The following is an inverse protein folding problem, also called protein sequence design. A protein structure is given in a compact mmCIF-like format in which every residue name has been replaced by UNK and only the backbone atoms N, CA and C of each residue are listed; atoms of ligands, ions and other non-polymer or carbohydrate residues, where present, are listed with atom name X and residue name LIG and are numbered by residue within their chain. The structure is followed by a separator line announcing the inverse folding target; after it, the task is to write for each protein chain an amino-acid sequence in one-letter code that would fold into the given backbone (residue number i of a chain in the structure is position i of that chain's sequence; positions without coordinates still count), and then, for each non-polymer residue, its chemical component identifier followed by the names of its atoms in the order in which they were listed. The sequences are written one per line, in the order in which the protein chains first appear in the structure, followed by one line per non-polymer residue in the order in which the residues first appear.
data_IF_980037903136
#
_entry.id   IF_980037903136
#
_cell.length_a   1.000
_cell.length_b   1.000
_cell.length_c   1.000
_cell.angle_alpha   90.00
_cell.angle_beta   90.00
_cell.angle_gamma   90.00
#
_symmetry.space_group_name_H-M   'P 1'
#
loop_
_entity.id
_entity.type
_entity.pdbx_description
1 polymer ?
#
# COMPACT_ATOMS: atom_id res chain seq x y z
N UNK A 1 -3.81 -14.01 -22.08
CA UNK A 1 -2.49 -15.18 -21.41
C UNK A 1 -1.27 -14.98 -21.04
N UNK A 2 -1.14 -13.82 -19.51
CA UNK A 2 0.16 -13.06 -19.55
C UNK A 2 1.02 -14.39 -18.75
N UNK A 3 0.42 -15.71 -18.14
CA UNK A 3 1.14 -16.60 -18.05
C UNK A 3 2.00 -17.54 -18.97
N UNK A 4 1.54 -17.34 -20.15
CA UNK A 4 1.50 -17.84 -21.63
C UNK A 4 2.81 -17.38 -21.85
N UNK A 5 2.89 -16.28 -21.92
CA UNK A 5 4.00 -15.28 -22.40
C UNK A 5 5.34 -15.30 -21.29
N UNK A 6 5.04 -15.28 -20.21
CA UNK A 6 6.11 -15.49 -18.99
C UNK A 6 7.20 -16.77 -19.21
N UNK A 7 6.33 -18.22 -19.36
CA UNK A 7 6.62 -19.03 -19.63
C UNK A 7 7.55 -19.67 -21.05
N UNK A 8 7.47 -18.73 -22.11
CA UNK A 8 8.41 -18.47 -23.26
C UNK A 8 9.54 -18.11 -22.65
N UNK A 9 9.57 -16.89 -22.79
CA UNK A 9 10.54 -15.92 -22.26
C UNK A 9 11.78 -16.58 -21.23
N UNK A 10 11.28 -17.69 -20.47
CA UNK A 10 11.58 -18.21 -19.31
C UNK A 10 12.87 -19.38 -20.19
N UNK A 11 12.18 -20.02 -21.01
CA UNK A 11 13.26 -20.98 -21.93
C UNK A 11 13.93 -20.35 -22.77
N UNK A 12 14.10 -19.36 -23.60
CA UNK A 12 14.32 -18.32 -24.40
C UNK A 12 16.15 -18.08 -23.80
N UNK A 13 15.83 -17.48 -22.17
CA UNK A 13 17.45 -17.62 -21.85
C UNK A 13 17.81 -18.73 -21.34
N UNK A 14 17.38 -19.73 -21.09
CA UNK A 14 18.24 -21.02 -20.91
C UNK A 14 19.00 -21.43 -22.04
N UNK A 15 18.20 -21.03 -23.14
CA UNK A 15 19.37 -21.73 -24.82
C UNK A 15 19.88 -20.79 -25.23
N UNK A 16 20.59 -19.83 -23.96
CA UNK A 16 21.87 -18.48 -24.85
C UNK A 16 22.71 -18.29 -23.88
N UNK A 17 23.39 -19.85 -22.95
CA UNK A 17 23.99 -20.09 -22.73
C UNK A 17 25.60 -20.53 -23.45
N UNK A 18 26.29 -20.08 -24.45
CA UNK A 18 27.59 -20.23 -25.16
C UNK A 18 28.14 -21.57 -24.55
N UNK A 19 27.77 -22.54 -24.44
CA UNK A 19 29.25 -23.55 -24.45
C UNK A 19 30.37 -23.47 -24.74
N UNK A 20 31.51 -22.46 -24.56
CA UNK A 20 32.70 -22.26 -24.98
C UNK A 20 33.94 -22.87 -24.87
N UNK A 21 34.26 -24.42 -25.52
CA UNK A 21 35.45 -24.70 -25.80
C UNK A 21 36.31 -24.14 -26.25
N UNK A 22 37.68 -23.89 -25.79
CA UNK A 22 38.66 -23.40 -26.79
C UNK A 22 40.04 -22.96 -26.23
N UNK A 23 40.89 -24.32 -25.67
CA UNK A 23 42.39 -24.41 -25.75
C UNK A 23 43.04 -23.07 -26.36
N UNK A 24 44.35 -23.05 -25.64
CA UNK A 24 45.62 -22.35 -26.20
C UNK A 24 46.29 -22.61 -25.24
N UNK A 25 47.52 -23.12 -25.45
CA UNK A 25 48.97 -23.38 -24.07
C UNK A 25 49.44 -22.67 -24.55
N UNK A 26 50.32 -21.80 -23.60
CA UNK A 26 51.82 -21.08 -24.03
C UNK A 26 52.72 -21.27 -22.67
N UNK A 27 53.63 -22.16 -22.89
CA UNK A 27 54.90 -22.70 -22.13
C UNK A 27 55.79 -21.65 -21.59
N UNK A 28 55.92 -21.23 -20.32
CA UNK A 28 57.13 -20.47 -19.65
C UNK A 28 57.20 -21.09 -18.50
N UNK A 29 58.69 -21.42 -18.29
CA UNK A 29 59.45 -22.15 -17.05
C UNK A 29 59.62 -20.53 -16.59
N UNK A 30 59.26 -20.66 -15.19
CA UNK A 30 59.66 -19.84 -14.39
C UNK A 30 58.99 -20.25 -13.21
N UNK A 31 59.93 -20.69 -11.90
CA UNK A 31 60.12 -21.58 -10.67
C UNK A 31 59.78 -20.61 -9.98
N UNK A 32 58.42 -21.06 -8.55
CA UNK A 32 58.22 -20.75 -7.13
C UNK A 32 56.34 -20.91 -6.91
N UNK A 33 56.38 -22.04 -6.54
CA UNK A 33 54.92 -21.95 -6.31
C UNK A 33 55.03 -20.47 -4.85
N UNK A 34 53.97 -19.89 -4.92
CA UNK A 34 53.63 -19.51 -3.87
C UNK A 34 53.36 -19.93 -2.73
N UNK A 35 53.91 -20.39 -1.58
CA UNK A 35 54.12 -21.57 -0.67
C UNK A 35 52.43 -20.82 0.17
N UNK A 36 51.66 -21.68 0.36
CA UNK A 36 50.26 -21.39 1.20
C UNK A 36 50.58 -21.09 2.37
N UNK A 37 50.81 -19.84 2.93
CA UNK A 37 51.07 -19.29 3.85
C UNK A 37 49.40 -18.81 4.04
N UNK A 38 48.91 -19.91 4.43
CA UNK A 38 47.42 -19.57 5.21
C UNK A 38 46.85 -20.90 5.96
N UNK A 39 47.67 -21.12 6.86
CA UNK A 39 46.71 -21.89 8.44
C UNK A 39 47.44 -22.26 9.10
N UNK A 40 48.85 -20.99 9.89
CA UNK A 40 49.21 -21.09 11.12
C UNK A 40 48.34 -20.85 12.12
N UNK A 41 47.36 -20.09 12.11
CA UNK A 41 46.23 -20.07 13.15
C UNK A 41 45.42 -21.35 13.49
N UNK A 42 45.30 -22.42 12.79
CA UNK A 42 44.65 -23.37 13.32
C UNK A 42 45.22 -24.63 14.01
N UNK A 43 46.44 -25.03 13.45
CA UNK A 43 47.71 -25.58 14.15
C UNK A 43 48.24 -24.64 15.45
N UNK A 44 48.26 -23.17 15.67
CA UNK A 44 48.15 -22.98 16.41
C UNK A 44 47.03 -23.37 18.13
N UNK A 45 45.85 -23.32 17.71
CA UNK A 45 44.75 -23.25 17.88
C UNK A 45 44.59 -24.60 18.82
N UNK A 46 44.75 -25.59 17.59
CA UNK A 46 44.59 -27.04 18.05
C UNK A 46 45.54 -27.37 19.06
N UNK A 47 47.09 -26.88 18.71
CA UNK A 47 48.19 -27.09 20.18
C UNK A 47 47.64 -26.57 21.45
N UNK A 48 47.28 -25.33 21.06
CA UNK A 48 46.57 -25.03 22.47
C UNK A 48 45.06 -25.47 23.13
N UNK A 49 44.54 -26.13 22.41
CA UNK A 49 43.51 -26.67 22.95
C UNK A 49 43.63 -27.98 23.38
N UNK A 50 45.21 -28.89 22.86
CA UNK A 50 45.76 -30.31 23.18
C UNK A 50 46.52 -30.08 24.64
N UNK A 51 47.14 -28.76 25.22
CA UNK A 51 47.26 -28.22 26.31
C UNK A 51 46.56 -28.39 27.11
N UNK A 52 45.12 -28.26 27.29
CA UNK A 52 43.93 -27.64 28.18
C UNK A 52 43.93 -29.44 28.82
N UNK A 53 43.69 -29.68 30.25
CA UNK A 53 42.94 -30.54 30.93
C UNK A 53 41.65 -30.60 30.53
N UNK A 54 41.17 -32.23 30.34
CA UNK A 54 39.77 -32.87 29.76
C UNK A 54 38.85 -32.37 30.65
N UNK A 55 38.79 -31.46 31.81
CA UNK A 55 37.73 -30.80 32.70
C UNK A 55 37.55 -29.49 31.90
N UNK A 56 38.46 -28.76 31.65
CA UNK A 56 38.88 -27.41 30.62
C UNK A 56 38.21 -27.62 29.55
N UNK A 57 38.88 -28.43 28.53
CA UNK A 57 38.26 -29.04 27.40
C UNK A 57 36.74 -29.23 27.64
N UNK A 58 35.94 -29.83 28.00
CA UNK A 58 34.19 -30.04 28.47
C UNK A 58 34.13 -28.78 28.86
N UNK A 59 34.04 -27.81 29.62
CA UNK A 59 33.70 -26.81 29.75
C UNK A 59 33.64 -25.23 28.99
N UNK A 60 34.67 -25.68 28.37
CA UNK A 60 35.22 -25.07 26.78
C UNK A 60 33.55 -25.57 26.05
N UNK A 61 33.42 -26.82 25.66
CA UNK A 61 32.82 -27.06 24.73
C UNK A 61 31.11 -26.59 25.33
N UNK A 62 31.26 -26.93 26.75
CA UNK A 62 29.93 -27.02 26.84
C UNK A 62 29.35 -25.35 27.09
N UNK A 63 30.48 -24.64 27.37
CA UNK A 63 30.00 -22.96 27.20
C UNK A 63 29.93 -22.61 25.72
N UNK A 64 31.18 -23.14 24.83
CA UNK A 64 30.82 -22.91 23.32
C UNK A 64 29.42 -22.92 22.63
N UNK A 65 28.60 -24.32 23.04
CA UNK A 65 27.40 -25.01 22.66
C UNK A 65 25.79 -23.91 23.36
N UNK A 66 25.97 -23.71 24.22
CA UNK A 66 25.23 -22.45 25.10
C UNK A 66 25.41 -21.35 24.60
N UNK A 67 26.68 -20.57 24.52
CA UNK A 67 26.73 -19.21 23.34
C UNK A 67 26.48 -18.91 22.22
N UNK A 68 26.98 -20.52 21.28
CA UNK A 68 25.90 -20.81 19.87
C UNK A 68 24.11 -20.98 20.34
N UNK A 69 23.87 -21.43 20.98
CA UNK A 69 21.97 -21.64 21.50
C UNK A 69 22.06 -20.43 21.59
N UNK A 70 22.74 -19.77 22.53
CA UNK A 70 21.90 -18.12 22.72
C UNK A 70 22.22 -17.30 21.97
N UNK A 71 22.90 -17.32 20.69
CA UNK A 71 23.12 -16.20 19.36
C UNK A 71 22.13 -16.94 18.29
N UNK A 72 22.02 -18.38 18.06
CA UNK A 72 21.01 -18.96 17.38
C UNK A 72 19.73 -18.39 17.63
N UNK A 73 19.10 -18.54 18.91
CA UNK A 73 17.99 -18.70 19.51
C UNK A 73 17.59 -16.97 19.47
N UNK A 74 18.84 -15.76 20.20
CA UNK A 74 18.79 -14.97 20.68
C UNK A 74 18.72 -13.92 19.16
N UNK A 75 19.19 -14.36 18.17
CA UNK A 75 19.35 -13.79 16.84
C UNK A 75 17.86 -14.02 16.26
N UNK A 76 16.97 -15.26 16.23
CA UNK A 76 15.62 -15.23 16.32
C UNK A 76 15.01 -14.36 16.81
N UNK A 77 14.82 -14.21 18.02
CA UNK A 77 14.06 -13.68 19.12
C UNK A 77 14.08 -11.62 18.81
N UNK A 78 15.49 -11.68 18.48
CA UNK A 78 15.56 -10.10 18.19
C UNK A 78 14.30 -9.49 16.90
N UNK A 79 14.40 -10.10 15.90
CA UNK A 79 13.22 -9.84 14.94
C UNK A 79 11.89 -9.91 15.44
N UNK A 80 11.30 -11.02 15.98
CA UNK A 80 10.51 -11.12 16.62
C UNK A 80 10.16 -9.61 17.36
N UNK A 81 11.02 -9.44 18.15
CA UNK A 81 11.03 -8.68 19.90
C UNK A 81 10.67 -7.26 18.73
N UNK A 82 11.65 -7.16 17.84
CA UNK A 82 11.32 -5.61 17.01
C UNK A 82 9.94 -5.68 16.19
N UNK A 83 9.68 -6.45 15.87
CA UNK A 83 8.09 -6.67 15.15
C UNK A 83 7.07 -6.84 16.09
N UNK A 84 7.24 -6.89 17.17
CA UNK A 84 6.28 -6.97 18.65
C UNK A 84 6.30 -5.69 18.65
N UNK A 85 7.62 -4.98 18.94
CA UNK A 85 7.64 -3.41 19.73
C UNK A 85 7.11 -2.25 18.60
N UNK A 86 7.09 -2.77 17.48
CA UNK A 86 6.76 -2.17 16.08
C UNK A 86 4.99 -1.93 15.83
N UNK A 87 4.83 -3.36 16.29
CA UNK A 87 2.89 -3.29 16.02
C UNK A 87 2.53 -2.48 17.38
N UNK A 88 3.24 -2.87 18.43
CA UNK A 88 2.46 -2.43 20.02
C UNK A 88 2.95 -0.70 19.92
N UNK A 89 3.70 -0.49 19.38
CA UNK A 89 3.90 1.04 18.84
C UNK A 89 3.11 1.48 17.59
N UNK A 90 2.78 0.86 16.56
CA UNK A 90 1.63 1.03 15.54
C UNK A 90 0.43 1.29 16.00
N UNK A 91 -0.03 0.46 17.40
CA UNK A 91 -0.90 0.20 18.53
C UNK A 91 -1.13 1.36 19.36
N UNK A 92 -0.57 2.02 19.64
CA UNK A 92 -0.25 2.92 20.57
C UNK A 92 -0.33 4.13 19.83
N UNK A 93 -0.28 4.20 18.64
CA UNK A 93 -0.27 5.31 17.37
C UNK A 93 -1.52 5.23 16.60
N UNK A 94 -2.50 4.93 17.00
CA UNK A 94 -4.12 4.65 15.94
C UNK A 94 -4.43 5.99 15.80
N UNK A 95 -4.66 6.46 14.93
CA UNK A 95 -5.36 7.45 14.74
C UNK A 95 -6.52 7.88 15.45
N UNK A 96 -6.98 8.81 15.71
CA UNK A 96 -8.18 9.21 16.45
C UNK A 96 -9.42 9.66 15.86
N UNK A 97 -11.24 9.06 15.99
CA UNK A 97 -11.78 9.04 15.37
C UNK A 97 -11.73 10.59 14.73
N UNK A 98 -11.44 11.55 15.69
CA UNK A 98 -12.16 13.03 15.40
C UNK A 98 -11.22 13.38 14.03
N UNK A 99 -9.62 13.06 14.07
CA UNK A 99 -9.23 13.07 12.44
C UNK A 99 -9.85 12.71 11.64
N UNK A 100 -10.54 11.92 11.27
CA UNK A 100 -11.17 11.25 10.41
C UNK A 100 -12.06 12.46 9.34
N UNK A 101 -12.77 12.80 9.85
CA UNK A 101 -14.06 13.89 9.53
C UNK A 101 -12.87 15.00 8.39
N UNK A 102 -11.75 15.90 9.29
CA UNK A 102 -10.89 17.28 8.57
C UNK A 102 -9.90 16.32 7.21
N UNK A 103 -10.16 15.00 7.30
CA UNK A 103 -9.25 14.22 6.24
C UNK A 103 -10.20 13.78 5.37
N UNK A 104 -11.05 13.34 5.33
CA UNK A 104 -12.41 13.01 4.93
C UNK A 104 -12.68 14.26 3.84
N UNK A 105 -12.82 15.07 4.24
CA UNK A 105 -13.43 16.80 4.09
C UNK A 105 -11.96 16.90 2.76
N UNK A 106 -10.87 16.80 3.29
CA UNK A 106 -9.78 16.92 2.06
C UNK A 106 -9.63 15.66 1.00
N UNK A 107 -9.86 14.90 1.34
CA UNK A 107 -10.01 14.15 -0.17
C UNK A 107 -10.90 13.72 -0.79
N UNK A 108 -12.22 14.04 -0.17
CA UNK A 108 -13.58 14.86 -0.88
C UNK A 108 -13.58 15.68 -1.70
N UNK A 109 -12.51 16.99 -1.01
CA UNK A 109 -12.71 18.01 -2.30
C UNK A 109 -11.29 17.81 -2.92
N UNK A 110 -10.48 17.16 -2.41
CA UNK A 110 -9.27 17.23 -3.73
C UNK A 110 -9.33 16.01 -5.03
N UNK A 111 -9.91 14.92 -4.46
CA UNK A 111 -9.31 13.49 -5.22
C UNK A 111 -10.97 13.49 -5.74
N UNK A 112 -12.01 13.62 -4.98
CA UNK A 112 -13.84 12.51 -5.44
C UNK A 112 -14.36 14.42 -5.79
N UNK A 113 -14.24 15.21 -5.63
CA UNK A 113 -15.26 16.41 -6.63
C UNK A 113 -15.03 16.33 -7.41
N UNK A 114 -13.56 16.35 -8.20
CA UNK A 114 -12.92 16.52 -9.33
C UNK A 114 -12.95 15.68 -10.12
N UNK A 115 -13.75 14.35 -10.00
CA UNK A 115 -13.89 13.30 -10.47
C UNK A 115 -15.47 13.19 -11.01
N UNK A 116 -15.97 13.46 -9.57
CA UNK A 116 -17.54 13.38 -9.63
C UNK A 116 -18.07 14.98 -10.68
N UNK A 117 -17.74 15.99 -10.41
CA UNK A 117 -17.65 17.21 -11.63
C UNK A 117 -17.87 16.94 -13.12
N UNK A 118 -16.65 16.30 -13.38
CA UNK A 118 -16.37 16.53 -14.90
C UNK A 118 -17.25 15.27 -15.07
N UNK A 119 -17.55 13.75 -14.41
CA UNK A 119 -18.67 13.11 -15.10
C UNK A 119 -20.05 13.80 -15.02
N UNK A 120 -20.40 14.45 -14.09
CA UNK A 120 -21.33 15.39 -14.19
C UNK A 120 -21.67 16.30 -15.61
N UNK A 121 -20.94 16.81 -15.89
CA UNK A 121 -20.08 17.67 -16.86
C UNK A 121 -20.21 16.83 -18.36
N UNK A 122 -20.17 15.75 -18.07
CA UNK A 122 -19.96 14.79 -19.11
C UNK A 122 -21.35 14.16 -19.79
N UNK A 123 -22.21 13.20 -18.42
CA UNK A 123 -23.46 13.47 -18.28
C UNK A 123 -24.01 14.14 -19.04
N UNK A 124 -24.67 15.53 -18.32
CA UNK A 124 -24.68 16.88 -18.54
C UNK A 124 -25.28 17.10 -20.15
N UNK A 125 -23.84 16.82 -20.73
CA UNK A 125 -23.57 17.27 -22.10
C UNK A 125 -24.25 16.36 -23.15
N UNK A 126 -24.53 14.96 -22.43
CA UNK A 126 -24.76 13.66 -23.17
C UNK A 126 -26.61 13.84 -23.42
N UNK A 127 -27.08 13.91 -22.04
CA UNK A 127 -28.48 14.22 -21.92
C UNK A 127 -29.00 15.68 -22.73
N UNK A 128 -28.23 16.84 -22.52
CA UNK A 128 -28.60 17.69 -23.59
C UNK A 128 -28.43 17.45 -24.90
N UNK A 129 -27.91 17.03 -25.37
CA UNK A 129 -27.93 16.16 -26.73
C UNK A 129 -29.07 15.23 -26.94
N UNK A 130 -29.65 14.28 -25.91
CA UNK A 130 -31.06 13.80 -26.28
C UNK A 130 -32.06 14.63 -25.92
N UNK A 131 -32.16 16.05 -25.28
CA UNK A 131 -33.31 16.72 -24.75
C UNK A 131 -32.99 17.71 -24.68
N UNK A 132 -32.81 18.21 -25.65
CA UNK A 132 -32.25 19.98 -26.43
C UNK A 132 -33.53 21.08 -25.83
N UNK A 133 -34.50 20.99 -25.02
CA UNK A 133 -35.97 21.98 -24.54
C UNK A 133 -35.70 21.94 -23.21
N UNK A 134 -35.53 20.92 -22.54
CA UNK A 134 -35.15 20.63 -20.87
C UNK A 134 -33.97 21.41 -20.26
N UNK A 135 -32.85 20.84 -20.76
CA UNK A 135 -31.26 20.79 -20.21
C UNK A 135 -31.17 22.30 -20.22
N UNK A 136 -31.65 23.01 -21.13
CA UNK A 136 -30.91 24.31 -21.58
C UNK A 136 -30.95 25.31 -20.10
N UNK A 137 -32.45 25.12 -19.30
CA UNK A 137 -32.49 26.02 -18.59
C UNK A 137 -31.36 25.69 -17.24
N UNK A 138 -31.63 24.17 -17.13
CA UNK A 138 -31.10 23.95 -15.83
C UNK A 138 -29.26 24.00 -16.06
N UNK A 139 -29.03 23.82 -17.44
CA UNK A 139 -27.14 23.89 -17.69
C UNK A 139 -26.92 25.47 -17.76
N UNK A 140 -27.94 26.54 -17.79
CA UNK A 140 -27.48 28.14 -17.57
C UNK A 140 -27.48 28.16 -16.20
N UNK A 141 -27.94 27.91 -15.51
CA UNK A 141 -27.65 27.91 -14.04
C UNK A 141 -26.43 27.23 -13.49
N UNK A 142 -25.82 25.78 -13.84
CA UNK A 142 -24.78 25.11 -13.57
C UNK A 142 -23.80 25.75 -13.79
N UNK A 143 -24.12 26.73 -15.28
CA UNK A 143 -22.42 27.08 -16.15
C UNK A 143 -22.52 28.27 -15.29
N UNK A 144 -23.48 29.26 -15.42
CA UNK A 144 -23.10 30.58 -14.26
C UNK A 144 -22.71 29.99 -13.18
N UNK A 145 -23.20 29.10 -12.12
CA UNK A 145 -22.64 28.23 -10.78
C UNK A 145 -20.94 27.74 -10.98
N UNK A 146 -20.41 27.24 -12.21
CA UNK A 146 -19.65 26.59 -12.24
C UNK A 146 -18.23 27.67 -12.66
N UNK A 147 -18.32 28.57 -13.77
CA UNK A 147 -17.60 29.26 -14.03
C UNK A 147 -17.13 30.67 -13.21
N UNK A 148 -17.82 30.73 -12.37
CA UNK A 148 -17.65 31.79 -11.13
C UNK A 148 -15.77 31.05 -10.24
N UNK A 149 -15.40 31.84 -10.04
CA UNK A 149 -13.97 31.23 -9.04
C UNK A 149 -14.22 30.32 -7.42
N UNK A 150 -15.32 30.05 -7.30
CA UNK A 150 -16.06 29.37 -6.06
C UNK A 150 -15.76 27.72 -6.09
N UNK A 151 -14.73 27.30 -7.13
CA UNK A 151 -14.80 25.71 -6.84
C UNK A 151 -14.55 25.11 -5.30
N UNK A 152 -13.42 25.84 -4.64
CA UNK A 152 -14.03 25.40 -3.07
C UNK A 152 -14.98 26.21 -2.40
N UNK A 153 -16.32 26.44 -2.94
CA UNK A 153 -16.99 26.89 -2.01
C UNK A 153 -18.46 25.61 -2.19
N UNK A 154 -18.15 25.38 -3.50
CA UNK A 154 -18.86 24.51 -4.38
C UNK A 154 -18.50 22.83 -3.48
N UNK A 155 -17.53 22.74 -3.78
CA UNK A 155 -16.62 21.21 -3.10
C UNK A 155 -17.43 21.52 -1.80
N UNK A 156 -17.18 22.22 -0.77
CA UNK A 156 -18.02 22.56 0.24
C UNK A 156 -19.65 22.52 0.40
N UNK A 157 -20.26 22.90 -0.38
CA UNK A 157 -21.81 22.71 -0.25
C UNK A 157 -21.82 21.58 -0.52
N UNK A 158 -21.09 20.40 -1.67
CA UNK A 158 -21.72 19.27 -2.15
C UNK A 158 -21.21 18.26 -0.88
N UNK A 159 -19.91 18.77 -0.11
CA UNK A 159 -19.58 18.13 1.06
C UNK A 159 -20.41 18.10 2.32
N UNK A 160 -21.02 19.09 2.62
CA UNK A 160 -22.08 19.05 3.20
C UNK A 160 -23.53 18.27 3.03
N UNK A 161 -23.63 18.15 2.14
CA UNK A 161 -24.74 17.56 1.48
C UNK A 161 -24.17 15.80 1.35
N UNK A 162 -22.69 15.00 0.88
CA UNK A 162 -22.71 14.34 1.25
C UNK A 162 -22.43 13.63 2.54
N UNK A 163 -22.17 14.23 3.76
CA UNK A 163 -21.90 13.91 4.70
C UNK A 163 -23.26 13.73 5.76
N UNK A 164 -24.41 14.47 5.13
CA UNK A 164 -25.65 14.58 6.17
C UNK A 164 -26.50 13.13 5.45
N UNK A 165 -25.61 12.36 4.26
CA UNK A 165 -26.29 11.21 3.93
C UNK A 165 -25.55 9.91 4.29
N UNK A 166 -23.94 10.00 4.33
CA UNK A 166 -22.68 9.58 4.32
C UNK A 166 -22.42 9.28 5.65
N UNK A 167 -22.96 10.18 6.57
CA UNK A 167 -21.84 9.92 7.91
C UNK A 167 -23.38 9.49 8.97
N UNK A 168 -22.91 8.78 9.93
CA UNK A 168 -22.06 8.50 10.69
C UNK A 168 -21.16 7.28 9.80
N UNK A 169 -19.54 7.03 10.13
CA UNK A 169 -18.81 6.57 9.28
C UNK A 169 -18.61 5.15 10.50
N UNK A 170 -18.92 3.78 10.10
CA UNK A 170 -18.60 2.80 10.59
C UNK A 170 -16.79 2.35 11.13
N UNK A 171 -16.65 2.76 11.82
CA UNK A 171 -15.05 1.94 12.76
C UNK A 171 -14.93 0.85 12.97
N UNK A 172 -13.78 0.21 12.63
CA UNK A 172 -13.34 -1.22 13.21
C UNK A 172 -12.15 -0.82 13.47
N UNK A 173 -11.40 -1.47 14.33
CA UNK A 173 -10.16 -1.63 15.40
C UNK A 173 -9.54 -2.78 14.16
N UNK A 174 -8.65 -2.81 13.64
CA UNK A 174 -7.75 -4.11 13.71
C UNK A 174 -6.63 -3.72 14.44
N UNK A 175 -5.88 -5.10 15.03
CA UNK A 175 -4.82 -4.36 15.65
C UNK A 175 -3.97 -3.98 15.93
N UNK A 176 -3.30 -3.01 14.66
CA UNK A 176 -1.85 -2.01 14.00
C UNK A 176 -3.29 -0.56 13.02
N UNK A 177 -3.94 -1.19 12.86
CA UNK A 177 -4.52 -0.01 12.01
C UNK A 177 -6.34 0.35 12.31
N UNK A 178 -6.74 1.07 12.13
CA UNK A 178 -8.14 1.53 12.44
C UNK A 178 -8.67 1.82 10.81
N UNK A 179 -9.69 1.33 10.81
CA UNK A 179 -10.94 1.54 9.30
C UNK A 179 -11.78 2.00 9.49
N UNK A 180 -12.30 3.08 8.79
CA UNK A 180 -13.36 3.62 8.49
C UNK A 180 -14.52 3.63 7.58
N UNK A 181 -15.39 3.14 7.09
CA UNK A 181 -16.35 2.88 6.19
C UNK A 181 -17.48 3.88 6.39
N UNK A 182 -17.58 3.93 5.20
CA UNK A 182 -18.40 5.21 4.43
C UNK A 182 -19.36 4.60 3.18
N UNK A 183 -21.07 5.02 3.59
CA UNK A 183 -21.98 4.70 2.40
C UNK A 183 -22.26 5.62 1.89
N UNK A 184 -21.37 5.73 0.58
CA UNK A 184 -21.48 6.32 -0.55
C UNK A 184 -22.44 6.32 -1.34
N UNK A 185 -23.05 5.26 -1.03
CA UNK A 185 -24.27 4.37 -1.76
C UNK A 185 -25.28 4.90 -1.99
N UNK A 186 -26.39 5.44 -2.61
CA UNK A 186 -27.86 5.88 -3.04
C UNK A 186 -28.77 4.67 -2.40
N UNK A 187 -29.97 5.22 -1.72
CA UNK A 187 -30.90 4.12 -1.42
C UNK A 187 -31.62 3.59 -2.20
N UNK A 188 -31.18 3.54 -3.31
CA UNK A 188 -31.90 2.63 -5.10
C UNK A 188 -30.50 2.11 -5.18
N UNK A 189 -29.40 2.49 -5.73
CA UNK A 189 -28.59 1.91 -5.68
C UNK A 189 -27.78 0.99 -4.99
N UNK A 190 -28.12 0.69 -3.91
CA UNK A 190 -27.32 -0.31 -2.81
C UNK A 190 -26.76 0.79 -2.05
N UNK A 191 -26.78 0.11 -0.94
CA UNK A 191 -25.33 0.45 0.27
C UNK A 191 -23.51 0.39 -0.75
N UNK A 192 -23.10 0.95 -0.84
CA UNK A 192 -21.68 1.41 -1.40
C UNK A 192 -20.40 2.12 -0.28
N UNK A 193 -19.89 0.81 0.03
CA UNK A 193 -18.62 1.16 1.33
C UNK A 193 -17.35 1.69 1.03
N UNK A 194 -17.03 3.06 0.74
CA UNK A 194 -15.51 3.33 0.60
C UNK A 194 -14.80 3.05 1.84
N UNK A 195 -13.94 2.42 2.11
CA UNK A 195 -12.90 2.08 3.16
C UNK A 195 -12.00 2.65 3.43
N UNK A 196 -11.39 3.40 4.55
CA UNK A 196 -10.50 4.44 4.78
C UNK A 196 -9.65 3.19 5.28
N UNK A 197 -7.98 3.11 5.50
CA UNK A 197 -7.58 2.80 6.45
C UNK A 197 -6.40 3.74 7.17
N UNK A 198 -6.45 3.95 8.21
CA UNK A 198 -6.10 4.44 9.26
C UNK A 198 -4.39 4.27 9.81
N UNK A 199 -3.42 4.32 9.67
CA UNK A 199 -2.06 4.18 10.43
C UNK A 199 -1.61 5.52 10.78
N UNK A 200 -0.62 5.43 11.88
CA UNK A 200 -0.10 6.53 12.20
C UNK A 200 -0.27 7.54 12.38
N UNK A 201 -1.69 8.10 12.93
CA UNK A 201 -2.43 9.46 12.70
C UNK A 201 -2.35 9.89 11.76
N UNK A 202 -2.35 8.77 10.29
CA UNK A 202 -2.71 9.23 9.31
C UNK A 202 -3.66 8.47 8.74
N UNK A 203 -4.52 8.84 8.04
CA UNK A 203 -5.77 8.32 6.85
C UNK A 203 -5.66 8.55 5.45
N UNK A 204 -5.83 7.13 4.77
CA UNK A 204 -5.50 6.80 3.79
C UNK A 204 -6.57 5.71 2.72
N UNK A 205 -6.68 6.11 1.42
CA UNK A 205 -7.86 5.39 0.78
C UNK A 205 -7.08 4.24 0.77
N UNK A 206 -8.20 3.33 0.86
CA UNK A 206 -7.92 1.54 0.48
C UNK A 206 -7.00 1.28 -0.52
N UNK A 207 -6.11 0.51 -0.94
CA UNK A 207 -5.62 0.67 -2.43
C UNK A 207 -6.16 -0.22 -3.14
N UNK A 208 -7.08 -0.85 -2.68
CA UNK A 208 -7.74 -2.07 -3.34
C UNK A 208 -9.02 -1.56 -3.94
N UNK A 209 -9.29 -0.16 -3.51
CA UNK A 209 -10.55 0.41 -4.17
C UNK A 209 -10.73 0.77 -5.51
N UNK A 210 -10.76 0.82 -6.62
CA UNK A 210 -10.94 1.24 -7.79
C UNK A 210 -12.67 2.43 -7.50
N UNK A 211 -12.19 3.82 -8.01
CA UNK A 211 -13.45 4.80 -7.85
C UNK A 211 -14.16 5.30 -9.02
N UNK A 212 -13.86 4.14 -10.04
CA UNK A 212 -14.16 5.33 -11.52
C UNK A 212 -15.87 4.84 -11.67
N UNK A 213 -16.79 3.93 -11.42
CA UNK A 213 -17.77 3.63 -12.14
C UNK A 213 -19.11 4.35 -10.77
N UNK A 214 -18.47 4.62 -9.66
CA UNK A 214 -19.38 4.64 -8.84
C UNK A 214 -19.86 5.67 -8.29
N UNK A 215 -19.17 6.97 -8.23
CA UNK A 215 -19.61 7.94 -8.04
C UNK A 215 -20.44 8.77 -8.55
N UNK A 216 -21.15 8.18 -10.05
CA UNK A 216 -22.46 8.72 -10.60
C UNK A 216 -23.71 8.43 -10.13
N UNK A 217 -24.04 7.39 -9.19
CA UNK A 217 -25.04 7.35 -8.82
C UNK A 217 -25.30 7.85 -7.53
N UNK A 218 -24.72 8.29 -7.07
CA UNK A 218 -24.89 9.62 -5.74
C UNK A 218 -25.40 10.77 -6.41
N UNK A 219 -24.90 10.87 -7.09
CA UNK A 219 -25.26 12.52 -8.10
C UNK A 219 -26.63 12.64 -8.55
N UNK A 220 -26.81 11.20 -9.35
CA UNK A 220 -28.61 10.86 -10.33
C UNK A 220 -29.37 10.98 -8.89
N UNK A 221 -29.28 10.67 -7.61
CA UNK A 221 -30.04 10.60 -6.38
C UNK A 221 -30.35 11.98 -6.17
N UNK A 222 -29.33 12.71 -5.48
CA UNK A 222 -28.97 14.40 -5.25
C UNK A 222 -29.95 15.08 -6.58
N UNK A 223 -29.69 15.24 -7.27
CA UNK A 223 -30.20 15.59 -8.54
C UNK A 223 -31.56 15.79 -9.07
N UNK A 224 -32.40 14.19 -8.49
CA UNK A 224 -33.30 14.28 -8.03
C UNK A 224 -34.33 14.45 -6.91
N UNK A 225 -33.46 14.51 -5.98
CA UNK A 225 -34.03 15.07 -4.42
C UNK A 225 -33.53 16.31 -4.91
N UNK A 226 -33.12 17.26 -5.13
CA UNK A 226 -33.32 18.80 -5.29
C UNK A 226 -34.58 19.23 -6.50
N UNK A 227 -34.44 18.17 -7.91
CA UNK A 227 -35.92 18.25 -8.35
C UNK A 227 -37.42 18.35 -7.81
N UNK A 228 -37.32 17.07 -6.58
CA UNK A 228 -38.49 17.00 -5.93
C UNK A 228 -38.41 18.42 -4.81
N UNK A 229 -37.50 19.13 -4.22
CA UNK A 229 -37.47 20.03 -3.44
C UNK A 229 -38.63 21.31 -3.88
N UNK A 230 -38.36 22.06 -5.25
CA UNK A 230 -38.79 22.64 -5.76
C UNK A 230 -40.26 22.52 -6.23
N UNK A 231 -40.62 21.57 -6.37
CA UNK A 231 -42.41 21.17 -6.58
C UNK A 231 -43.09 21.07 -5.43
#
# INVERSE_FOLDING_TARGET
DYRAEARRRWRDQQQSQPSGSGSSASSSRGAAAPAGEQMPVLDQLWQQWNSLSAHEQMQALVGSFVAGLFLVYGSRALPVLALLALLLYLRARLPHTATFEPFFKEWFTQELFPQVSQELQRKLQEQAKQQQNFFESMASQFKGWVMGKTETLQASAWYELVVKHALPPTYSDLFFMRTATVNLGSRRGGPRYVTFWGFHERWLLSPLQGMSDEVVTLLDELARQSARATQ
#
